data_IF_962085066153
#
_entry.id   IF_962085066153
#
_cell.length_a   1.000
_cell.length_b   1.000
_cell.length_c   1.000
_cell.angle_alpha   90.00
_cell.angle_beta   90.00
_cell.angle_gamma   90.00
#
_symmetry.space_group_name_H-M   'P 1'
#
loop_
_entity.id
_entity.type
_entity.pdbx_description
1 polymer ?
#
# COMPACT_ATOMS: atom_id res chain seq x y z
N UNK A 1 0.79 17.82 0.26
CA UNK A 1 1.16 19.01 -0.99
C UNK A 1 2.23 18.58 -1.21
N UNK A 2 3.10 18.26 -1.01
CA UNK A 2 4.26 18.01 -1.57
C UNK A 2 4.83 16.78 -2.38
N UNK A 3 3.39 16.29 -3.10
CA UNK A 3 3.50 15.00 -3.86
C UNK A 3 3.93 14.97 -5.45
N UNK A 4 4.03 16.07 -6.10
CA UNK A 4 3.75 16.30 -7.27
C UNK A 4 4.94 15.39 -8.40
N UNK A 5 6.06 15.61 -7.72
CA UNK A 5 7.35 15.17 -8.27
C UNK A 5 7.30 13.22 -7.89
N UNK A 6 6.11 12.71 -7.49
CA UNK A 6 6.49 10.99 -7.44
C UNK A 6 5.75 10.55 -9.20
N UNK A 7 4.77 11.17 -9.73
CA UNK A 7 4.23 10.97 -10.93
C UNK A 7 5.22 11.60 -12.32
N UNK A 8 5.76 12.32 -11.84
CA UNK A 8 7.34 13.07 -12.63
C UNK A 8 8.20 11.76 -12.63
N UNK A 9 8.35 11.15 -11.72
CA UNK A 9 9.40 9.87 -11.40
C UNK A 9 9.26 9.12 -12.39
N UNK A 10 8.17 8.95 -12.90
CA UNK A 10 8.13 8.32 -13.62
C UNK A 10 8.41 8.09 -15.40
N UNK A 11 9.17 9.02 -15.39
CA UNK A 11 9.68 9.21 -16.42
C UNK A 11 11.62 8.81 -16.88
N UNK A 12 11.69 7.69 -15.89
CA UNK A 12 12.17 7.15 -15.66
C UNK A 12 12.42 5.32 -15.66
N UNK A 13 13.36 4.62 -16.29
CA UNK A 13 13.19 2.88 -16.65
C UNK A 13 12.13 2.53 -15.13
N UNK A 14 11.06 1.06 -15.93
CA UNK A 14 10.01 0.84 -15.26
C UNK A 14 10.42 0.00 -13.85
N UNK A 15 12.07 -0.84 -14.39
CA UNK A 15 12.71 -1.59 -13.19
C UNK A 15 12.92 -1.14 -12.14
N UNK A 16 13.28 0.36 -12.17
CA UNK A 16 13.80 1.37 -11.19
C UNK A 16 12.54 1.86 -10.69
N UNK A 17 11.40 2.48 -11.04
CA UNK A 17 10.12 2.93 -10.60
C UNK A 17 9.51 1.74 -9.88
N UNK A 18 9.50 0.42 -10.47
CA UNK A 18 9.00 -0.84 -9.48
C UNK A 18 9.69 -0.85 -8.14
N UNK A 19 11.09 -0.81 -8.25
CA UNK A 19 11.67 -0.96 -7.46
C UNK A 19 11.53 0.70 -6.04
N UNK A 20 11.59 1.66 -6.53
CA UNK A 20 11.14 3.02 -5.71
C UNK A 20 10.15 3.01 -5.52
N UNK A 21 8.75 2.09 -5.83
CA UNK A 21 7.75 2.73 -5.58
C UNK A 21 7.17 1.40 -5.35
N UNK A 22 7.84 0.61 -4.71
CA UNK A 22 7.48 -1.02 -4.02
C UNK A 22 7.63 -0.65 -2.48
N UNK A 23 9.04 -0.50 -2.11
CA UNK A 23 9.66 -0.81 -0.85
C UNK A 23 10.40 0.04 -0.63
N UNK A 24 11.40 1.04 -1.70
CA UNK A 24 12.13 1.54 -1.13
C UNK A 24 12.03 2.86 -0.60
N UNK A 25 12.15 4.05 -1.41
CA UNK A 25 12.70 5.30 -1.57
C UNK A 25 10.90 6.35 -0.77
N UNK A 26 9.77 5.46 -1.14
CA UNK A 26 8.51 6.03 -0.93
C UNK A 26 8.20 5.73 0.60
N UNK A 27 8.75 4.53 0.92
CA UNK A 27 8.20 3.97 2.11
C UNK A 27 9.42 4.66 3.27
N UNK A 28 10.61 4.79 3.23
CA UNK A 28 11.01 5.53 4.10
C UNK A 28 10.63 6.73 5.06
N UNK A 29 9.62 7.55 4.80
CA UNK A 29 8.68 8.40 5.85
C UNK A 29 8.24 7.56 6.92
N UNK A 30 7.58 6.36 6.16
CA UNK A 30 6.48 5.35 6.90
C UNK A 30 7.81 4.24 7.83
N UNK A 31 8.64 4.47 7.68
CA UNK A 31 9.94 3.98 8.39
C UNK A 31 10.17 5.14 9.31
N UNK A 32 10.74 6.04 9.03
CA UNK A 32 11.28 6.93 10.00
C UNK A 32 10.18 7.29 10.74
N UNK A 33 8.69 7.38 10.51
CA UNK A 33 8.03 7.48 12.14
C UNK A 33 7.87 5.59 12.89
N UNK A 34 7.93 5.03 12.34
CA UNK A 34 7.85 3.82 12.88
C UNK A 34 8.78 3.28 13.58
N UNK A 35 9.85 3.98 13.20
CA UNK A 35 11.39 4.34 14.08
C UNK A 35 11.40 4.95 15.36
N UNK A 36 10.89 6.16 14.87
CA UNK A 36 11.02 7.38 16.31
C UNK A 36 9.38 7.09 16.93
N UNK A 37 9.15 5.94 16.48
CA UNK A 37 7.51 5.99 17.19
C UNK A 37 7.31 6.65 18.58
N UNK A 38 8.52 6.32 19.61
CA UNK A 38 8.42 6.62 21.00
C UNK A 38 8.03 8.10 21.15
N UNK A 39 9.27 9.22 20.12
CA UNK A 39 9.09 10.34 20.07
C UNK A 39 7.72 10.91 19.77
N UNK A 40 7.34 10.05 18.80
CA UNK A 40 5.86 10.90 18.76
C UNK A 40 4.50 10.11 19.44
N UNK A 41 5.00 9.49 20.25
CA UNK A 41 3.79 8.94 21.08
C UNK A 41 4.15 10.20 22.79
N UNK A 42 5.32 10.89 22.67
CA UNK A 42 5.27 11.65 23.76
C UNK A 42 4.67 12.83 23.72
N UNK A 43 4.13 13.34 22.50
CA UNK A 43 3.47 14.35 22.20
C UNK A 43 1.94 13.89 21.86
N UNK A 44 1.04 13.95 22.57
CA UNK A 44 -0.83 13.41 22.37
C UNK A 44 -0.97 14.20 20.78
N UNK A 45 -0.57 15.15 20.39
CA UNK A 45 -0.92 15.76 19.39
C UNK A 45 -0.74 14.91 17.66
N UNK A 46 0.77 14.42 17.98
CA UNK A 46 1.84 14.16 16.74
C UNK A 46 1.09 13.32 15.76
N UNK A 47 1.01 12.02 16.81
CA UNK A 47 0.13 10.92 15.95
C UNK A 47 -1.02 10.87 15.87
N UNK A 48 -2.29 12.06 15.69
CA UNK A 48 -3.72 12.31 15.25
C UNK A 48 -3.57 13.03 13.96
N UNK A 49 -2.22 13.98 13.94
CA UNK A 49 -2.34 14.76 12.70
C UNK A 49 -1.32 13.63 11.78
N UNK A 50 -0.56 12.69 12.22
CA UNK A 50 -0.42 11.95 11.09
C UNK A 50 -1.22 10.95 10.39
N UNK A 51 -2.38 10.50 11.35
CA UNK A 51 -3.72 10.15 11.42
C UNK A 51 -4.39 10.67 9.88
N UNK A 52 -4.68 11.79 10.15
CA UNK A 52 -5.16 13.13 9.29
C UNK A 52 -4.65 13.26 7.99
N UNK A 53 -3.60 12.93 8.21
CA UNK A 53 -2.58 13.58 6.75
C UNK A 53 -2.90 12.46 6.04
N UNK A 54 -2.28 11.25 6.61
CA UNK A 54 -2.53 9.86 5.54
C UNK A 54 -3.67 9.61 5.17
N UNK A 55 -4.71 9.67 5.81
CA UNK A 55 -6.27 9.23 5.74
C UNK A 55 -6.89 10.54 4.55
N UNK A 56 -6.33 11.66 4.71
CA UNK A 56 -6.58 12.51 3.80
C UNK A 56 -5.96 12.43 2.42
N UNK A 57 -4.78 12.07 1.97
CA UNK A 57 -3.98 12.07 1.46
C UNK A 57 -3.90 10.78 0.50
N UNK A 58 -4.31 9.86 1.63
CA UNK A 58 -5.53 8.55 0.62
C UNK A 58 -6.03 8.39 -0.09
N UNK A 59 -7.49 9.40 0.19
CA UNK A 59 -8.42 9.56 -0.58
C UNK A 59 -7.85 10.47 -1.69
N UNK A 60 -7.54 11.93 -1.76
CA UNK A 60 -6.77 12.46 -2.45
C UNK A 60 -6.38 11.78 -3.73
N UNK A 61 -5.42 11.11 -3.29
CA UNK A 61 -4.34 10.55 -4.23
C UNK A 61 -5.09 9.34 -4.67
N UNK A 62 -6.56 8.68 -4.21
CA UNK A 62 -7.41 8.08 -4.99
C UNK A 62 -8.34 8.66 -6.02
N UNK A 63 -8.24 9.28 -5.69
CA UNK A 63 -9.24 10.43 -6.46
C UNK A 63 -8.83 10.81 -7.87
N UNK A 64 -7.67 11.43 -7.49
CA UNK A 64 -6.52 11.66 -9.06
C UNK A 64 -5.98 10.51 -9.52
N UNK A 65 -5.93 9.38 -8.88
CA UNK A 65 -5.48 8.26 -9.91
C UNK A 65 -7.17 7.54 -10.64
N UNK A 66 -7.93 7.61 -10.52
CA UNK A 66 -9.14 7.64 -10.78
C UNK A 66 -9.43 8.44 -12.38
N UNK A 67 -8.98 9.91 -11.91
CA UNK A 67 -9.10 10.86 -13.74
C UNK A 67 -7.98 10.63 -14.37
N UNK A 68 -6.39 9.75 -14.39
CA UNK A 68 -5.53 9.32 -14.63
C UNK A 68 -5.61 8.06 -16.12
N UNK A 69 -5.07 8.50 -17.47
CA UNK A 69 -5.66 7.65 -18.28
C UNK A 69 -4.15 6.72 -18.63
N UNK A 70 -3.04 7.14 -18.22
CA UNK A 70 -1.67 6.53 -18.22
C UNK A 70 -1.71 5.95 -17.16
N UNK A 71 -1.35 4.16 -17.60
CA UNK A 71 -0.95 2.89 -16.62
C UNK A 71 -0.23 3.23 -15.77
N UNK A 72 0.67 3.75 -15.91
CA UNK A 72 2.13 4.32 -15.60
C UNK A 72 1.54 5.29 -13.79
N UNK A 73 1.42 6.02 -14.58
CA UNK A 73 0.75 7.41 -13.47
C UNK A 73 -0.29 7.11 -12.15
N UNK A 74 -1.42 5.82 -13.21
CA UNK A 74 -2.35 5.21 -11.80
C UNK A 74 -1.36 4.61 -10.97
N UNK A 75 -0.65 4.02 -11.16
CA UNK A 75 0.27 3.50 -10.33
C UNK A 75 1.01 3.91 -9.24
N UNK A 76 1.48 5.14 -9.68
CA UNK A 76 2.01 6.05 -9.19
C UNK A 76 0.98 6.75 -7.90
N UNK A 77 -0.01 7.40 -8.14
CA UNK A 77 -0.81 7.90 -7.43
C UNK A 77 -1.63 6.66 -6.38
N UNK A 78 -1.54 5.11 -6.59
CA UNK A 78 -2.08 4.05 -6.14
C UNK A 78 -1.15 3.76 -5.18
N UNK A 79 0.29 4.46 -5.29
CA UNK A 79 1.49 4.16 -4.10
C UNK A 79 1.44 5.53 -3.42
N UNK A 80 0.68 6.36 -3.59
CA UNK A 80 0.44 7.69 -2.77
C UNK A 80 -0.59 7.75 -1.68
N UNK A 81 -1.69 6.60 -2.45
CA UNK A 81 -2.82 6.63 -1.55
C UNK A 81 -2.35 5.49 -0.55
N UNK A 82 -1.37 4.47 -1.45
CA UNK A 82 -1.15 3.35 -0.15
C UNK A 82 -0.67 3.89 1.18
N UNK A 83 0.54 4.24 0.97
CA UNK A 83 1.35 5.35 1.62
C UNK A 83 0.40 6.03 2.39
N UNK A 84 -0.21 6.66 2.33
CA UNK A 84 -1.78 7.14 2.90
C UNK A 84 -2.22 6.27 3.98
N UNK A 85 -2.69 4.77 3.63
CA UNK A 85 -3.11 3.67 4.44
C UNK A 85 -1.90 3.91 5.45
N UNK A 86 -0.54 3.80 5.28
CA UNK A 86 0.16 2.94 6.17
C UNK A 86 0.64 3.94 7.26
N UNK A 87 0.51 5.63 6.83
CA UNK A 87 0.54 6.79 7.96
C UNK A 87 -0.56 6.42 8.42
N UNK A 88 -1.58 6.62 8.09
CA UNK A 88 -3.05 6.36 8.73
C UNK A 88 -2.56 5.14 9.86
N UNK A 89 -2.07 4.13 9.46
CA UNK A 89 -2.03 2.83 10.58
C UNK A 89 -1.09 3.53 11.30
N UNK A 90 -0.10 3.79 11.43
CA UNK A 90 0.32 4.32 12.37
C UNK A 90 0.24 5.07 13.22
N UNK A 91 -0.98 6.58 12.76
CA UNK A 91 -1.40 7.35 13.62
C UNK A 91 -2.31 7.29 14.18
N UNK A 92 -3.07 5.65 13.96
CA UNK A 92 -4.25 4.72 14.96
C UNK A 92 -3.75 3.76 15.66
N UNK A 93 -2.20 4.15 15.88
CA UNK A 93 -1.55 2.90 16.53
C UNK A 93 -1.62 1.80 16.50
N UNK A 94 -2.17 1.26 14.61
CA UNK A 94 -1.39 0.31 14.24
C UNK A 94 -0.02 0.08 13.68
N UNK A 95 0.82 -0.25 14.37
CA UNK A 95 2.46 0.02 14.12
C UNK A 95 1.98 -1.18 13.51
N UNK A 96 1.51 -2.46 13.60
CA UNK A 96 1.49 -3.84 13.48
C UNK A 96 0.74 -3.66 11.61
N UNK A 97 -0.06 -3.24 11.82
CA UNK A 97 -0.78 -2.92 10.39
C UNK A 97 0.02 -2.12 9.29
N UNK A 98 0.23 -1.15 9.82
CA UNK A 98 1.22 -0.26 8.78
C UNK A 98 2.73 -1.07 8.57
N UNK A 99 3.35 -1.62 9.33
CA UNK A 99 4.49 -2.67 8.99
C UNK A 99 4.10 -3.77 7.87
N UNK A 100 3.20 -4.42 8.61
CA UNK A 100 2.59 -5.49 7.63
C UNK A 100 2.10 -5.16 6.02
N UNK A 101 1.51 -3.68 6.05
CA UNK A 101 1.36 -3.39 4.92
C UNK A 101 2.65 -2.87 3.95
N UNK A 102 3.23 -2.47 4.26
CA UNK A 102 4.51 -2.03 3.72
C UNK A 102 5.27 -2.73 3.29
N UNK A 103 5.22 -4.45 3.29
CA UNK A 103 5.28 -5.79 3.39
C UNK A 103 4.82 -6.03 1.99
N UNK A 104 3.61 -6.35 2.27
CA UNK A 104 2.50 -7.08 0.98
C UNK A 104 2.39 -5.85 -0.18
N UNK A 105 3.04 -4.56 0.29
CA UNK A 105 2.64 -3.66 -0.41
C UNK A 105 4.22 -3.57 -1.50
N UNK A 106 5.00 -4.29 -0.97
CA UNK A 106 6.49 -4.60 -1.69
C UNK A 106 6.05 -5.24 -3.10
N UNK A 107 5.30 -6.41 -2.16
CA UNK A 107 5.42 -7.17 -3.83
C UNK A 107 4.15 -7.40 -4.99
N UNK A 108 3.19 -6.68 -4.28
CA UNK A 108 1.90 -6.86 -5.26
C UNK A 108 2.20 -5.45 -5.98
N UNK A 109 2.69 -4.09 -5.62
CA UNK A 109 3.48 -2.78 -6.54
C UNK A 109 4.40 -3.37 -7.44
N UNK A 110 5.38 -4.11 -6.97
CA UNK A 110 6.41 -4.89 -7.66
C UNK A 110 5.68 -5.55 -9.45
N UNK A 111 4.98 -6.32 -8.62
CA UNK A 111 4.01 -7.09 -10.04
C UNK A 111 3.48 -5.86 -10.46
N UNK A 112 2.70 -4.99 -10.31
CA UNK A 112 1.80 -4.28 -11.29
C UNK A 112 2.73 -3.16 -12.21
N UNK A 113 3.87 -2.36 -11.38
CA UNK A 113 4.67 -1.84 -12.30
C UNK A 113 5.72 -2.70 -13.49
N UNK A 114 5.85 -4.17 -13.07
CA UNK A 114 7.02 -4.43 -13.65
C UNK A 114 5.58 -4.71 -15.03
N UNK A 115 4.34 -5.13 -14.48
CA UNK A 115 3.16 -5.42 -15.76
C UNK A 115 3.26 -4.34 -16.66
N UNK A 116 3.08 -3.31 -15.98
CA UNK A 116 3.49 -1.91 -16.94
C UNK A 116 4.59 -1.33 -17.65
N UNK A 117 5.67 -2.15 -17.30
CA UNK A 117 6.75 -2.04 -18.17
C UNK A 117 7.24 -2.77 -19.23
N UNK A 118 6.36 -4.36 -18.86
CA UNK A 118 6.28 -5.64 -20.23
C UNK A 118 5.24 -4.48 -21.06
N UNK A 119 4.11 -3.72 -20.55
CA UNK A 119 3.06 -3.20 -21.61
C UNK A 119 3.68 -2.57 -22.19
N UNK A 120 4.67 -1.76 -21.58
CA UNK A 120 5.40 -0.42 -22.18
C UNK A 120 6.56 -0.34 -23.03
N UNK A 121 7.13 -1.82 -23.07
CA UNK A 121 8.45 -2.21 -24.28
C UNK A 121 7.70 -3.07 -25.20
N UNK A 122 6.39 -3.89 -24.80
CA UNK A 122 5.94 -4.65 -25.88
C UNK A 122 4.69 -3.73 -26.88
N UNK A 123 4.28 -2.26 -26.59
CA UNK A 123 3.69 -1.80 -27.47
C UNK A 123 4.54 -0.46 -28.05
N UNK A 124 5.93 -0.16 -27.86
CA UNK A 124 6.61 0.83 -28.43
C UNK A 124 6.41 1.81 -27.29
N UNK A 125 6.45 1.74 -26.12
CA UNK A 125 6.58 3.18 -25.17
C UNK A 125 4.73 3.53 -25.20
N UNK A 126 3.86 2.79 -25.37
CA UNK A 126 2.18 2.59 -25.26
C UNK A 126 1.79 2.61 -23.95
N UNK A 127 1.22 3.78 -22.85
CA UNK A 127 0.76 3.50 -21.76
C UNK A 127 -0.86 4.15 -21.80
N UNK A 128 -1.33 4.54 -22.55
CA UNK A 128 -2.63 5.34 -22.69
C UNK A 128 -3.60 4.06 -22.54
N UNK A 129 -4.77 3.93 -21.32
CA UNK A 129 -5.25 2.86 -21.19
C UNK A 129 -6.75 2.81 -22.43
N UNK A 130 -6.24 4.26 -23.14
CA UNK A 130 -7.91 4.13 -24.20
C UNK A 130 -6.97 3.50 -25.81
N UNK A 131 -5.84 3.70 -25.63
CA UNK A 131 -5.28 3.03 -27.03
C UNK A 131 -4.75 1.53 -26.56
N UNK A 132 -5.07 0.72 -25.61
CA UNK A 132 -4.68 -0.26 -25.48
C UNK A 132 -6.05 -1.24 -24.99
N UNK A 133 -6.04 -2.25 -25.50
CA UNK A 133 -7.14 -3.41 -25.44
C UNK A 133 -6.69 -4.81 -25.58
N UNK A 134 -7.34 -6.06 -24.94
CA UNK A 134 -7.50 -6.75 -25.30
C UNK A 134 -6.44 -8.27 -24.96
N UNK A 135 -5.63 -7.49 -23.84
CA UNK A 135 -3.95 -7.71 -24.03
C UNK A 135 -4.16 -9.64 -24.04
N UNK A 136 -5.13 -10.25 -22.89
CA UNK A 136 -5.32 -11.38 -22.45
C UNK A 136 -6.07 -12.16 -23.93
N UNK A 137 -6.05 -12.08 -24.99
CA UNK A 137 -6.39 -12.62 -25.95
C UNK A 137 -5.32 -12.97 -26.82
N UNK A 138 -4.17 -11.79 -26.92
CA UNK A 138 -2.97 -11.42 -27.66
C UNK A 138 -1.90 -12.88 -27.16
N UNK A 139 -1.64 -13.32 -28.56
CA UNK A 139 -0.83 -14.43 -27.97
C UNK A 139 0.63 -13.86 -27.57
N UNK A 140 1.10 -14.76 -26.74
CA UNK A 140 2.15 -14.79 -25.79
C UNK A 140 2.08 -13.55 -24.25
N UNK A 141 0.49 -12.67 -24.42
CA UNK A 141 0.20 -11.69 -23.14
C UNK A 141 -0.27 -12.50 -22.10
N UNK A 142 -0.67 -13.81 -22.09
CA UNK A 142 -1.69 -14.08 -20.79
C UNK A 142 -0.92 -14.05 -19.54
N UNK A 143 0.50 -14.62 -19.30
CA UNK A 143 1.30 -14.41 -18.51
C UNK A 143 1.20 -12.98 -17.88
N UNK A 144 1.43 -11.73 -18.14
CA UNK A 144 1.32 -10.17 -17.91
C UNK A 144 -0.31 -9.80 -17.40
N UNK A 145 -1.28 -10.67 -18.38
CA UNK A 145 -2.50 -10.65 -18.12
C UNK A 145 -2.72 -10.88 -16.72
N UNK A 146 -2.98 -12.03 -16.39
CA UNK A 146 -3.01 -12.86 -15.04
C UNK A 146 -2.25 -12.75 -13.96
N UNK A 147 -1.10 -12.14 -14.40
CA UNK A 147 0.02 -11.62 -13.19
C UNK A 147 -0.21 -10.28 -13.11
N UNK A 148 -1.28 -9.34 -13.64
CA UNK A 148 -1.46 -7.88 -13.23
C UNK A 148 -2.73 -8.00 -12.60
N UNK A 149 -3.49 -9.14 -13.17
CA UNK A 149 -4.88 -9.34 -12.32
C UNK A 149 -4.32 -9.86 -10.65
N UNK A 150 -3.50 -10.51 -10.76
CA UNK A 150 -2.89 -11.17 -9.21
C UNK A 150 -2.81 -9.97 -8.36
N UNK A 151 -1.88 -8.91 -9.00
CA UNK A 151 -1.51 -7.36 -8.52
C UNK A 151 -2.55 -6.53 -8.59
N UNK A 152 -3.85 -6.20 -9.33
CA UNK A 152 -4.92 -5.93 -9.04
C UNK A 152 -6.09 -6.10 -7.82
N UNK A 153 -5.52 -7.48 -7.45
CA UNK A 153 -6.30 -7.93 -6.48
C UNK A 153 -6.55 -7.82 -5.22
N UNK A 154 -4.79 -8.04 -4.96
CA UNK A 154 -4.00 -7.90 -3.82
C UNK A 154 -4.03 -6.18 -3.50
N UNK A 155 -4.11 -5.24 -4.56
CA UNK A 155 -3.84 -3.63 -4.41
C UNK A 155 -5.66 -3.53 -4.00
N UNK A 156 -6.48 -4.01 -4.64
CA UNK A 156 -7.72 -3.67 -4.28
C UNK A 156 -8.52 -4.28 -2.87
N UNK A 157 -7.57 -5.51 -2.26
CA UNK A 157 -8.04 -5.80 -1.04
C UNK A 157 -9.16 -6.68 -1.05
N UNK A 158 -9.09 -7.82 -1.96
CA UNK A 158 -10.36 -8.46 -2.83
C UNK A 158 -9.58 -9.66 -1.30
N UNK A 159 -11.03 -10.63 -0.62
CA UNK A 159 -10.75 -11.08 0.71
C UNK A 159 -9.72 -12.55 0.19
N UNK A 160 -9.25 -13.35 1.14
CA UNK A 160 -7.51 -13.75 0.96
C UNK A 160 -6.63 -13.41 -0.05
N UNK A 161 -6.58 -12.11 -0.87
CA UNK A 161 -5.45 -11.30 -0.68
C UNK A 161 -4.25 -11.39 0.23
N UNK A 162 -3.50 -11.16 0.29
CA UNK A 162 -2.15 -10.27 1.42
C UNK A 162 -3.30 -8.98 1.39
N UNK A 163 -3.18 -7.92 0.65
CA UNK A 163 -3.14 -6.91 0.68
C UNK A 163 -4.88 -6.12 1.36
N UNK A 164 -5.81 -7.67 1.56
CA UNK A 164 -7.38 -7.49 2.41
C UNK A 164 -6.72 -7.59 3.67
N UNK A 165 -5.46 -8.44 4.50
CA UNK A 165 -5.55 -9.00 5.85
C UNK A 165 -4.63 -7.54 6.13
N UNK A 166 -3.55 -6.68 5.38
CA UNK A 166 -3.18 -5.51 5.65
C UNK A 166 -3.84 -4.61 5.67
N UNK A 167 -4.96 -4.42 5.11
CA UNK A 167 -5.36 -3.44 5.27
C UNK A 167 -6.88 -3.26 6.40
N UNK A 168 -6.75 -4.50 6.20
CA UNK A 168 -8.01 -4.89 7.63
C UNK A 168 -7.56 -4.70 8.94
N UNK A 169 -6.48 -4.67 9.30
CA UNK A 169 -5.84 -4.82 10.36
C UNK A 169 -5.44 -3.12 10.54
N UNK A 170 -5.33 -2.15 9.61
CA UNK A 170 -5.28 -0.63 9.44
C UNK A 170 -6.68 -0.28 10.33
N UNK A 171 -7.47 -0.54 9.24
CA UNK A 171 -8.70 -0.51 9.78
C UNK A 171 -9.53 -0.31 10.86
N UNK A 172 -9.55 -1.99 11.09
CA UNK A 172 -9.95 -2.77 12.74
C UNK A 172 -9.35 -1.54 13.67
N UNK A 173 -8.04 -1.09 13.39
CA UNK A 173 -8.10 -0.25 14.66
C UNK A 173 -7.98 1.03 14.52
N UNK A 174 -8.52 1.90 13.15
CA UNK A 174 -9.25 2.77 13.02
C UNK A 174 -10.29 3.13 13.39
N UNK A 175 -11.23 1.72 13.79
CA UNK A 175 -12.54 2.00 14.18
C UNK A 175 -12.45 1.39 16.03
N UNK A 176 -11.36 0.66 16.16
CA UNK A 176 -11.01 0.70 17.68
C UNK A 176 -10.65 1.55 18.74
N UNK A 177 -9.57 1.90 17.96
CA UNK A 177 -8.83 3.68 18.66
C UNK A 177 -9.99 4.67 18.82
N UNK A 178 -10.44 4.81 20.24
CA UNK A 178 -11.14 6.63 20.21
C UNK A 178 -10.05 7.35 20.08
N UNK A 179 -11.46 8.70 19.92
CA UNK A 179 -10.75 10.15 19.97
C UNK A 179 -10.48 9.97 18.47
N UNK A 180 -9.88 11.94 18.86
CA UNK A 180 -9.20 12.54 17.55
C UNK A 180 -10.06 12.19 16.47
N UNK A 181 -11.11 11.59 16.33
CA UNK A 181 -12.41 11.47 14.82
C UNK A 181 -11.40 10.00 14.25
N UNK A 182 -11.36 9.55 14.76
CA UNK A 182 -10.63 8.14 13.93
C UNK A 182 -11.63 7.35 13.71
N UNK A 183 -12.83 6.89 14.23
CA UNK A 183 -13.71 6.64 13.02
C UNK A 183 -14.17 6.93 12.07
N UNK A 184 -14.23 8.51 11.40
CA UNK A 184 -14.36 9.16 10.80
C UNK A 184 -13.08 9.47 9.62
N UNK A 185 -11.99 9.01 10.13
CA UNK A 185 -11.29 8.30 8.95
C UNK A 185 -11.07 6.73 8.54
N UNK A 186 -11.60 6.22 9.93
CA UNK A 186 -12.12 4.42 9.51
C UNK A 186 -13.02 4.63 8.08
N UNK A 187 -14.30 5.21 8.21
CA UNK A 187 -14.90 5.22 7.12
C UNK A 187 -14.33 6.04 5.76
N UNK A 188 -13.58 6.88 6.24
CA UNK A 188 -13.13 7.53 4.64
C UNK A 188 -12.03 6.62 3.83
N UNK A 189 -11.23 5.58 4.79
CA UNK A 189 -10.70 4.63 4.23
C UNK A 189 -11.32 3.76 3.97
N UNK A 190 -12.30 3.43 4.33
CA UNK A 190 -13.28 2.65 3.50
C UNK A 190 -13.58 2.92 2.43
N UNK A 191 -13.96 4.07 2.07
CA UNK A 191 -14.88 4.57 0.92
C UNK A 191 -13.54 4.83 -0.19
N UNK A 192 -11.98 5.51 0.56
CA UNK A 192 -10.87 5.14 -0.28
C UNK A 192 -10.43 3.67 -0.89
N UNK A 193 -10.64 2.65 -0.19
CA UNK A 193 -10.73 1.17 -0.63
C UNK A 193 -11.34 0.87 -1.47
N UNK A 194 -12.92 1.37 -1.63
CA UNK A 194 -13.72 1.10 -2.99
C UNK A 194 -13.05 1.78 -4.22
N UNK A 195 -12.46 3.14 -3.75
CA UNK A 195 -12.07 3.70 -5.40
C UNK A 195 -10.73 3.02 -5.20
N UNK A 196 -10.05 2.65 -4.49
CA UNK A 196 -8.66 1.80 -5.39
C UNK A 196 -8.93 0.73 -6.06
N UNK A 197 -10.20 0.08 -5.42
CA UNK A 197 -10.94 -0.87 -5.85
C UNK A 197 -11.72 -0.53 -7.78
N UNK A 198 -12.15 0.44 -7.70
CA UNK A 198 -12.31 1.07 -8.83
C UNK A 198 -11.69 1.21 -10.02
N UNK A 199 -10.59 2.05 -9.68
CA UNK A 199 -9.49 2.32 -10.41
C UNK A 199 -8.58 1.27 -10.59
N UNK A 200 -8.52 0.26 -9.80
CA UNK A 200 -7.30 -0.84 -10.04
C UNK A 200 -8.07 -1.48 -11.42
N UNK A 201 -9.27 -2.06 -11.08
CA UNK A 201 -9.83 -3.14 -12.15
C UNK A 201 -10.65 -2.18 -13.26
N UNK A 202 -10.81 -0.98 -13.14
CA UNK A 202 -10.39 -0.42 -14.54
C UNK A 202 -9.43 -0.27 -15.19
N UNK A 203 -8.24 -0.24 -14.71
CA UNK A 203 -7.07 -0.42 -15.66
C UNK A 203 -6.63 -1.84 -16.29
N UNK A 204 -7.27 -3.26 -15.40
CA UNK A 204 -7.33 -4.37 -15.76
C UNK A 204 -8.04 -4.50 -16.51
N UNK A 205 -9.86 -4.22 -16.65
CA UNK A 205 -10.47 -4.41 -17.68
C UNK A 205 -10.15 -3.69 -19.15
N UNK A 206 -9.51 -2.70 -19.09
CA UNK A 206 -9.57 -1.82 -20.15
C UNK A 206 -8.50 -2.14 -20.82
N UNK A 207 -7.62 -2.74 -20.17
CA UNK A 207 -5.98 -3.07 -20.97
C UNK A 207 -6.35 -4.21 -21.14
N UNK A 208 -7.25 -5.30 -20.33
CA UNK A 208 -6.74 -7.00 -20.48
C UNK A 208 -8.05 -7.41 -21.41
N UNK A 209 -9.33 -7.09 -20.88
CA UNK A 209 -10.30 -7.45 -21.57
C UNK A 209 -11.04 -6.86 -22.92
N UNK A 210 -11.64 -6.60 -23.62
CA UNK A 210 -12.51 -6.45 -24.55
C UNK A 210 -11.85 -7.23 -26.15
N UNK A 211 -12.05 -6.50 -27.02
CA UNK A 211 -11.62 -6.70 -28.63
C UNK A 211 -9.96 -6.48 -28.46
N UNK A 212 -9.20 -7.12 -29.16
CA UNK A 212 -7.86 -6.70 -29.51
C UNK A 212 -8.13 -5.63 -30.33
N UNK A 213 -7.30 -4.67 -29.74
CA UNK A 213 -7.23 -3.02 -30.14
C UNK A 213 -5.70 -2.43 -29.43
N UNK A 214 -4.68 -1.91 -30.41
CA UNK A 214 -3.95 -1.16 -29.62
C UNK A 214 -3.38 0.04 -30.69
N UNK A 215 -2.69 0.97 -30.40
CA UNK A 215 -1.84 2.28 -31.10
C UNK A 215 -0.30 1.55 -30.36
N UNK A 216 0.20 1.75 -31.38
CA UNK A 216 1.71 1.85 -31.29
C UNK A 216 2.12 3.15 -30.31
N UNK A 217 2.96 3.58 -29.44
CA UNK A 217 3.42 4.69 -28.53
C UNK A 217 4.75 5.34 -29.49
N UNK A 218 5.11 6.51 -28.87
CA UNK A 218 5.98 7.30 -29.09
C UNK A 218 7.63 6.74 -30.09
N UNK A 219 7.56 5.53 -29.41
CA UNK A 219 9.41 5.09 -29.20
C UNK A 219 9.10 4.59 -30.57
N UNK A 220 8.01 4.41 -31.05
CA UNK A 220 8.24 3.65 -32.77
C UNK A 220 9.18 4.44 -34.05
N UNK A 221 9.90 4.08 -33.78
CA UNK A 221 11.17 5.28 -34.62
C UNK A 221 11.10 4.72 -35.98
N UNK A 222 10.48 5.15 -36.80
CA UNK A 222 10.93 4.67 -38.43
C UNK A 222 10.18 4.33 -39.11
N UNK A 223 9.20 2.70 -38.68
CA UNK A 223 8.41 2.32 -39.01
C UNK A 223 6.82 2.64 -39.23
N UNK A 224 6.36 1.96 -40.14
CA UNK A 224 5.11 2.18 -40.74
C UNK A 224 3.92 2.12 -39.11
N UNK A 225 3.07 2.94 -38.59
CA UNK A 225 2.51 2.53 -37.49
C UNK A 225 1.51 1.20 -37.95
N UNK A 226 0.99 0.77 -39.40
CA UNK A 226 0.78 -0.03 -39.74
C UNK A 226 1.00 -1.79 -40.10
N UNK A 227 2.47 -1.57 -39.64
CA UNK A 227 3.27 -2.86 -39.68
C UNK A 227 3.56 -3.24 -38.51
N UNK A 228 3.57 -2.30 -37.12
CA UNK A 228 3.73 -2.52 -35.71
C UNK A 228 3.36 -4.04 -35.48
N UNK A 229 3.76 -5.04 -34.70
CA UNK A 229 3.29 -5.99 -33.88
C UNK A 229 3.74 -6.02 -32.56
N UNK A 230 2.97 -5.97 -31.68
CA UNK A 230 3.50 -6.14 -30.20
C UNK A 230 4.41 -7.02 -29.88
N UNK A 231 5.14 -7.05 -29.13
CA UNK A 231 6.08 -8.42 -28.77
C UNK A 231 6.11 -8.46 -27.50
N UNK A 232 5.73 -9.92 -27.23
CA UNK A 232 5.19 -10.30 -26.12
C UNK A 232 6.91 -10.75 -25.50
N UNK A 233 6.59 -10.43 -23.90
CA UNK A 233 8.04 -10.41 -23.10
C UNK A 233 8.81 -11.52 -22.70
N UNK A 234 10.07 -11.28 -23.20
CA UNK A 234 10.97 -12.48 -22.87
C UNK A 234 10.17 -13.56 -21.51
N UNK A 235 10.64 -15.09 -22.00
CA UNK A 235 10.52 -16.26 -21.27
C UNK A 235 11.05 -15.51 -20.02
N UNK A 236 12.22 -14.44 -19.80
CA UNK A 236 13.07 -14.41 -18.17
C UNK A 236 11.72 -13.27 -17.62
N UNK A 237 11.30 -12.24 -18.45
CA UNK A 237 10.22 -11.78 -17.58
C UNK A 237 9.28 -12.68 -17.43
N UNK A 238 8.61 -12.75 -18.01
CA UNK A 238 7.29 -14.03 -17.60
C UNK A 238 7.73 -14.43 -16.09
N UNK A 239 9.00 -15.46 -15.99
CA UNK A 239 8.87 -16.17 -14.87
C UNK A 239 9.20 -15.31 -13.85
N UNK A 240 10.11 -14.18 -13.26
CA UNK A 240 10.05 -12.81 -12.78
C UNK A 240 8.66 -12.62 -12.11
N UNK A 241 8.22 -12.17 -13.31
CA UNK A 241 6.38 -11.80 -12.89
C UNK A 241 5.33 -12.99 -12.06
N UNK A 242 5.98 -14.33 -12.38
CA UNK A 242 5.42 -15.24 -11.75
C UNK A 242 5.60 -15.23 -9.95
N UNK A 243 6.56 -15.10 -10.35
CA UNK A 243 7.85 -15.29 -8.90
C UNK A 243 7.11 -14.61 -8.10
N UNK A 244 7.34 -13.19 -8.55
CA UNK A 244 6.76 -11.93 -7.59
C UNK A 244 5.34 -11.84 -7.38
N UNK A 245 4.13 -12.76 -8.42
CA UNK A 245 2.93 -12.74 -8.42
C UNK A 245 2.66 -13.61 -7.16
N UNK A 246 3.47 -14.95 -7.09
CA UNK A 246 3.46 -15.73 -5.73
C UNK A 246 3.69 -15.43 -4.66
N UNK A 247 4.84 -14.67 -4.93
CA UNK A 247 5.80 -13.85 -3.49
C UNK A 247 4.08 -12.52 -2.84
N UNK A 248 3.61 -12.43 -4.13
CA UNK A 248 2.31 -11.65 -3.34
C UNK A 248 0.96 -12.04 -2.97
N UNK A 249 0.86 -13.21 -3.68
CA UNK A 249 -0.23 -14.52 -2.89
C UNK A 249 -0.11 -14.97 -1.30
N UNK A 250 1.69 -15.11 -0.98
CA UNK A 250 2.43 -16.32 -0.26
C UNK A 250 2.35 -15.14 0.89
N UNK A 251 2.90 -13.74 0.54
CA UNK A 251 2.62 -12.51 1.54
C UNK A 251 1.67 -12.56 2.76
N UNK A 252 0.27 -13.27 2.21
CA UNK A 252 -0.67 -13.40 3.28
C UNK A 252 -0.61 -14.48 4.23
N UNK A 253 0.52 -15.60 4.31
CA UNK A 253 0.59 -16.15 4.78
C UNK A 253 1.22 -16.31 6.50
N UNK A 254 1.90 -15.07 6.20
CA UNK A 254 2.49 -14.43 7.96
C UNK A 254 1.03 -14.18 9.09
N UNK A 255 0.02 -14.06 8.46
CA UNK A 255 -0.93 -13.29 8.75
C UNK A 255 -1.80 -14.79 9.83
N UNK A 256 -1.24 -15.89 9.16
CA UNK A 256 -2.31 -16.96 9.90
C UNK A 256 -1.14 -18.08 9.98
N UNK A 257 0.10 -17.66 10.06
CA UNK A 257 1.39 -18.59 11.08
C UNK A 257 1.52 -18.26 12.26
N UNK A 258 0.30 -17.62 13.21
CA UNK A 258 0.53 -17.43 14.61
C UNK A 258 -1.15 -17.21 15.12
N UNK A 259 -1.12 -18.20 15.47
CA UNK A 259 -2.59 -19.03 15.88
C UNK A 259 -2.92 -19.26 17.61
N UNK A 260 -1.80 -20.12 17.75
CA UNK A 260 -2.31 -20.76 19.18
C UNK A 260 -1.96 -20.35 20.29
N UNK A 261 -1.30 -18.91 20.73
CA UNK A 261 -1.06 -18.22 22.08
C UNK A 261 -1.62 -16.90 22.65
N UNK A 262 -1.62 -15.96 21.30
CA UNK A 262 -0.98 -14.28 21.35
C UNK A 262 -2.73 -13.98 21.01
N UNK A 263 -3.68 -14.29 20.37
CA UNK A 263 -4.85 -13.74 19.25
C UNK A 263 -4.47 -13.40 18.19
N UNK A 264 -5.31 -12.88 17.52
CA UNK A 264 -5.18 -12.36 16.09
C UNK A 264 -4.30 -11.88 15.45
N UNK A 265 -3.58 -10.72 16.70
CA UNK A 265 -2.68 -9.13 16.27
C UNK A 265 -0.75 -10.03 16.58
N UNK A 266 -0.54 -11.26 16.63
CA UNK A 266 0.53 -12.19 17.62
C UNK A 266 1.46 -12.30 16.22
N UNK A 267 1.22 -12.23 15.40
CA UNK A 267 2.32 -12.80 14.16
C UNK A 267 3.74 -13.21 14.49
N UNK A 268 4.23 -13.57 13.50
CA UNK A 268 5.68 -13.32 13.68
C UNK A 268 6.80 -11.95 13.15
N UNK A 269 5.53 -11.49 12.41
CA UNK A 269 5.52 -9.68 11.85
C UNK A 269 5.51 -8.77 12.92
N UNK A 270 4.18 -9.15 13.48
CA UNK A 270 4.04 -8.32 14.65
C UNK A 270 5.40 -8.60 16.07
N UNK A 271 5.85 -9.61 16.09
CA UNK A 271 7.07 -10.07 16.84
C UNK A 271 8.09 -9.11 16.80
N UNK A 272 8.52 -9.66 15.24
CA UNK A 272 9.31 -7.92 14.51
C UNK A 272 9.28 -7.09 15.12
N UNK A 273 7.90 -6.26 15.02
CA UNK A 273 7.85 -5.19 15.31
C UNK A 273 7.67 -4.78 16.71
N UNK A 274 7.41 -5.66 17.51
CA UNK A 274 7.40 -5.77 18.99
C UNK A 274 9.20 -5.32 19.55
N UNK A 275 9.97 -6.44 19.00
CA UNK A 275 11.09 -6.22 19.32
C UNK A 275 12.21 -5.35 18.76
N UNK A 276 11.50 -4.45 17.97
CA UNK A 276 12.49 -3.79 17.09
C UNK A 276 12.82 -3.01 18.59
N UNK A 277 13.90 -1.89 18.75
CA UNK A 277 14.73 -1.49 19.71
C UNK A 277 14.03 0.02 19.74
N UNK A 278 13.56 0.23 18.79
CA UNK A 278 12.44 1.51 19.22
C UNK A 278 11.49 1.69 20.23
N UNK A 279 11.22 0.14 20.23
CA UNK A 279 10.74 0.70 22.22
C UNK A 279 10.70 0.46 23.03
N UNK A 280 12.08 -0.46 22.80
CA UNK A 280 12.98 -0.78 24.48
C UNK A 280 13.65 0.76 25.16
N UNK A 281 12.92 1.70 24.39
CA UNK A 281 14.43 2.91 25.15
C UNK A 281 13.92 3.78 26.09
N UNK A 282 12.61 3.43 26.53
CA UNK A 282 11.85 4.50 27.44
C UNK A 282 11.98 3.85 29.09
N UNK A 283 13.11 4.34 29.66
CA UNK A 283 13.24 3.36 31.76
C UNK A 283 11.74 3.91 32.00
N UNK A 284 11.20 3.10 32.27
CA UNK A 284 9.42 3.24 33.39
C UNK A 284 8.25 2.96 32.09
N UNK A 285 8.43 3.15 31.37
CA UNK A 285 7.11 2.51 30.10
C UNK A 285 6.98 0.91 30.45
N UNK A 286 6.65 0.25 31.84
CA UNK A 286 6.51 -1.28 31.66
C UNK A 286 4.61 -0.69 30.90
N UNK A 287 5.12 -1.25 29.28
CA UNK A 287 4.03 -1.64 28.27
C UNK A 287 3.07 -2.70 28.63
N UNK A 288 1.72 -2.69 29.77
CA UNK A 288 0.84 -3.58 30.19
C UNK A 288 0.67 -4.69 28.88
N UNK A 289 1.42 -5.67 28.91
CA UNK A 289 1.11 -6.36 27.98
C UNK A 289 -0.54 -6.70 28.22
N UNK A 290 -1.15 -6.05 27.22
CA UNK A 290 -2.83 -6.59 27.60
C UNK A 290 -3.28 -7.80 27.42
N UNK A 291 -3.15 -8.85 28.20
CA UNK A 291 -3.62 -10.56 28.20
C UNK A 291 -4.95 -10.08 27.55
N UNK A 292 -5.60 -10.82 27.13
CA UNK A 292 -6.79 -10.64 26.25
C UNK A 292 -7.98 -10.39 26.87
N UNK A 293 -8.04 -9.90 27.79
CA UNK A 293 -9.29 -9.38 28.70
C UNK A 293 -9.34 -8.26 29.36
N UNK A 294 -10.34 -7.56 28.27
CA UNK A 294 -10.97 -6.12 28.62
C UNK A 294 -10.31 -4.92 29.12
N UNK A 295 -10.85 -3.91 27.96
CA UNK A 295 -11.03 -2.36 28.55
C UNK A 295 -10.41 -1.27 29.24
N UNK A 296 -9.80 -1.74 30.40
CA UNK A 296 -9.47 -1.21 31.67
C UNK A 296 -8.12 -0.53 31.66
N UNK A 297 -7.01 -1.14 30.69
CA UNK A 297 -6.11 -0.31 30.41
C UNK A 297 -5.61 1.12 30.14
N UNK A 298 -6.38 1.51 29.22
CA UNK A 298 -6.42 2.78 28.77
C UNK A 298 -7.09 3.89 30.13
N UNK A 299 -7.68 3.81 30.63
CA UNK A 299 -7.79 4.51 31.95
C UNK A 299 -6.75 5.44 32.60
N UNK A 300 -5.78 4.34 33.05
CA UNK A 300 -4.79 4.26 33.89
C UNK A 300 -3.72 5.20 33.49
N UNK A 301 -3.24 5.36 32.28
CA UNK A 301 -2.64 6.64 31.49
C UNK A 301 -3.11 7.84 31.63
N UNK A 302 -4.23 7.88 31.29
CA UNK A 302 -4.97 9.14 31.30
C UNK A 302 -4.63 9.72 32.33
N UNK A 303 -5.31 9.10 33.14
CA UNK A 303 -4.96 9.66 35.05
C UNK A 303 -3.85 9.81 35.18
N UNK A 304 -3.00 8.83 34.89
CA UNK A 304 -1.32 9.58 35.52
C UNK A 304 -0.90 10.74 34.73
N UNK A 305 -1.38 11.50 33.61
CA UNK A 305 -0.84 12.50 33.02
C UNK A 305 -1.75 13.47 34.11
N UNK A 306 -2.99 13.55 33.69
CA UNK A 306 -3.77 14.32 35.14
C UNK A 306 -3.07 14.74 36.20
N UNK A 307 -2.85 13.18 36.53
CA UNK A 307 -2.19 13.83 38.12
C UNK A 307 -1.25 14.97 38.53
N UNK A 308 -0.57 14.18 37.61
CA UNK A 308 1.18 15.00 37.51
C UNK A 308 0.73 16.66 37.53
N UNK A 309 -0.09 17.14 36.36
CA UNK A 309 -0.66 18.40 36.24
C UNK A 309 -0.84 19.16 37.51
N UNK A 310 -2.22 18.48 38.48
CA UNK A 310 -2.48 19.31 39.53
C UNK A 310 -1.89 19.00 40.80
N UNK A 311 -0.33 18.41 40.51
CA UNK A 311 0.73 18.16 41.45
C UNK A 311 1.99 19.14 41.08
N UNK A 312 1.53 20.17 40.40
CA UNK A 312 2.27 21.13 40.11
C UNK A 312 1.83 22.74 40.20
N UNK A 313 0.53 22.96 40.80
CA UNK A 313 0.04 24.33 40.75
C UNK A 313 -0.53 24.13 42.73
N UNK A 314 0.06 23.68 43.20
CA UNK A 314 -0.22 23.71 44.48
C UNK A 314 0.78 23.71 45.62
N UNK A 315 1.78 24.38 45.30
CA UNK A 315 2.91 25.28 46.28
C UNK A 315 3.12 26.79 45.77
#
# INVERSE_FOLDING_TARGET
PLYVWLPDAMEGPTPVSALIHAATMVTAGVYLIARTYPLFQLDGYALPIVAWVGGLTALFAATIGMAQYDIKRIMAYSTVSQLGYMFLGLGVLSSYGAAYHVFTHAFFKAVLFLTCGAIMHGFAGQLDLRKLSGLRKMRGWKIVSYTMLVGCLCLAGFPFTSGYFSKDAILAEAFVTQGSGFEILGWLAIFTAGLTAYYTFRVWFRVCCGPEYYEPGDELHGDDPSSFHPHPPRVAINFVLIAIASGAIIAALPYFMDNETKGINGGWVAEMVHDSPARGGVPGAEVAVVDGDHATAHEGVVNAVVDQEHATHGS
#
